data_IF_265943894963
#
_entry.id   IF_265943894963
#
_cell.length_a   1.000
_cell.length_b   1.000
_cell.length_c   1.000
_cell.angle_alpha   90.00
_cell.angle_beta   90.00
_cell.angle_gamma   90.00
#
_symmetry.space_group_name_H-M   'P 1'
#
loop_
_entity.id
_entity.type
_entity.pdbx_description
1 polymer ?
#
# COMPACT_ATOMS: atom_id res chain seq x y z
N UNK A 1 9.16 3.21 23.42
CA UNK A 1 9.23 3.06 21.78
C UNK A 1 7.84 2.97 21.28
N UNK A 2 7.91 4.21 20.50
CA UNK A 2 6.28 4.43 19.89
C UNK A 2 5.79 3.16 18.94
N UNK A 3 4.70 3.05 19.63
CA UNK A 3 4.02 1.81 18.89
C UNK A 3 3.88 2.40 16.85
N UNK A 4 4.22 2.65 16.29
CA UNK A 4 3.61 2.92 15.14
C UNK A 4 2.66 2.00 14.76
N UNK A 5 1.15 2.64 14.72
CA UNK A 5 0.19 1.43 14.99
C UNK A 5 0.09 0.85 13.58
N UNK A 6 0.08 -0.30 13.41
CA UNK A 6 -0.10 -1.17 12.25
C UNK A 6 -0.91 -0.37 10.89
N UNK A 7 -1.73 -0.41 11.41
CA UNK A 7 -2.58 0.50 10.90
C UNK A 7 -2.63 2.14 9.92
N UNK A 8 -2.10 3.22 10.75
CA UNK A 8 -1.12 4.05 10.67
C UNK A 8 0.00 3.74 9.17
N UNK A 9 0.58 2.48 9.28
CA UNK A 9 1.68 2.27 8.16
C UNK A 9 0.91 1.47 7.03
N UNK A 10 0.09 1.12 7.25
CA UNK A 10 -0.55 0.38 6.29
C UNK A 10 -1.35 1.73 5.43
N UNK A 11 -1.83 2.62 5.90
CA UNK A 11 -2.05 3.71 5.58
C UNK A 11 -1.16 4.97 4.71
N UNK A 12 -0.11 4.78 5.53
CA UNK A 12 0.93 5.27 4.62
C UNK A 12 1.43 4.35 3.14
N UNK A 13 1.16 3.64 3.23
CA UNK A 13 1.30 2.64 2.28
C UNK A 13 0.48 2.68 1.01
N UNK A 14 -1.14 2.69 1.51
CA UNK A 14 -1.67 3.10 0.61
C UNK A 14 -1.88 4.17 -0.14
N UNK A 15 -1.63 4.95 0.50
CA UNK A 15 -1.47 6.32 0.04
C UNK A 15 -0.53 6.53 -1.00
N UNK A 16 0.53 5.92 -0.30
CA UNK A 16 1.77 6.44 -1.69
C UNK A 16 1.73 5.39 -2.74
N UNK A 17 0.42 4.07 -2.71
CA UNK A 17 0.52 3.44 -3.62
C UNK A 17 -0.73 4.43 -4.77
N UNK A 18 -1.33 4.77 -3.68
CA UNK A 18 -2.48 6.07 -4.90
C UNK A 18 -1.36 7.27 -6.02
N UNK A 19 -0.44 7.92 -5.03
CA UNK A 19 0.31 8.72 -5.52
C UNK A 19 1.27 8.35 -6.62
N UNK A 20 1.50 6.73 -6.63
CA UNK A 20 2.36 6.58 -7.50
C UNK A 20 1.61 5.97 -8.72
N UNK A 21 0.51 5.55 -8.66
CA UNK A 21 -0.60 5.15 -9.55
C UNK A 21 -1.06 6.72 -10.58
N UNK A 22 -1.30 8.04 -9.32
CA UNK A 22 -1.54 8.85 -10.43
C UNK A 22 -0.74 9.17 -11.03
N UNK A 23 0.82 9.11 -10.53
CA UNK A 23 1.79 9.50 -11.74
C UNK A 23 1.99 8.82 -12.48
N UNK A 24 2.08 7.29 -12.49
CA UNK A 24 2.17 6.04 -13.70
C UNK A 24 0.80 6.97 -14.61
N UNK A 25 -0.05 7.20 -14.55
CA UNK A 25 -1.49 7.83 -15.56
C UNK A 25 -1.08 8.77 -16.12
N UNK A 26 0.14 9.45 -15.21
CA UNK A 26 0.52 10.96 -16.15
C UNK A 26 1.74 10.54 -16.63
N UNK A 27 2.42 9.61 -16.66
CA UNK A 27 3.51 8.88 -17.32
C UNK A 27 2.93 8.48 -18.38
N UNK A 28 1.81 8.28 -18.84
CA UNK A 28 1.21 7.59 -20.13
C UNK A 28 1.06 8.40 -21.40
N UNK A 29 1.98 8.21 -21.92
CA UNK A 29 2.09 8.95 -23.33
C UNK A 29 1.29 8.48 -24.39
N UNK A 30 1.98 7.59 -25.15
CA UNK A 30 1.54 6.77 -26.31
C UNK A 30 0.81 5.30 -25.72
N UNK A 31 1.87 4.69 -24.46
CA UNK A 31 1.31 3.38 -24.39
C UNK A 31 1.75 3.67 -22.91
N UNK A 32 1.38 2.19 -22.26
CA UNK A 32 1.82 1.92 -20.73
C UNK A 32 2.56 1.03 -20.67
N UNK A 33 3.32 0.89 -21.78
CA UNK A 33 4.51 0.07 -21.92
C UNK A 33 6.04 0.94 -21.79
N UNK A 34 5.85 2.17 -21.29
CA UNK A 34 6.71 3.52 -21.21
C UNK A 34 7.48 3.01 -19.67
N UNK A 35 8.70 2.69 -20.32
CA UNK A 35 9.46 2.07 -19.22
C UNK A 35 9.62 2.94 -17.26
N UNK A 36 9.35 4.12 -17.24
CA UNK A 36 8.48 4.92 -16.54
C UNK A 36 7.11 4.62 -15.38
N UNK A 37 6.68 4.36 -16.84
CA UNK A 37 5.08 3.83 -16.36
C UNK A 37 5.51 2.89 -15.47
N UNK A 38 6.19 1.71 -16.07
CA UNK A 38 6.25 -0.16 -15.82
C UNK A 38 6.77 0.50 -14.34
N UNK A 39 7.57 1.39 -14.25
CA UNK A 39 8.30 1.05 -12.97
C UNK A 39 7.44 1.46 -12.04
N UNK A 40 7.13 2.68 -12.50
CA UNK A 40 5.84 3.06 -11.38
C UNK A 40 4.55 2.37 -10.88
N UNK A 41 4.02 1.56 -11.79
CA UNK A 41 3.32 0.33 -11.40
C UNK A 41 3.55 -0.70 -10.56
N UNK A 42 4.91 -0.93 -10.90
CA UNK A 42 5.85 -1.68 -9.69
C UNK A 42 5.76 -1.22 -8.65
N UNK A 43 6.43 -0.13 -8.03
CA UNK A 43 6.65 0.83 -6.55
C UNK A 43 4.82 0.45 -6.32
N UNK A 44 3.53 0.83 -6.96
CA UNK A 44 2.02 0.94 -6.69
C UNK A 44 2.13 -0.29 -5.91
N UNK A 45 2.40 -1.31 -6.88
CA UNK A 45 2.03 -2.92 -6.43
C UNK A 45 2.32 -3.20 -5.46
N UNK A 46 3.75 -2.94 -5.36
CA UNK A 46 4.47 -3.26 -3.87
C UNK A 46 3.74 -2.41 -2.75
N UNK A 47 3.49 -1.67 -2.60
CA UNK A 47 3.25 -0.38 -2.04
C UNK A 47 1.60 -1.15 -1.02
N UNK A 48 0.85 -0.83 -2.23
CA UNK A 48 -0.64 -1.95 -1.97
C UNK A 48 -0.68 -3.01 -1.53
N UNK A 49 0.49 -4.12 -1.99
CA UNK A 49 0.60 -5.64 -0.87
C UNK A 49 1.22 -5.51 0.18
N UNK A 50 2.15 -4.11 0.19
CA UNK A 50 2.46 -4.12 2.12
C UNK A 50 1.11 -2.95 2.65
N UNK A 51 0.51 -2.36 2.00
CA UNK A 51 -0.51 -2.24 2.75
C UNK A 51 -1.50 -2.92 3.55
N UNK A 52 -1.93 -3.93 2.01
CA UNK A 52 -3.14 -5.09 2.28
C UNK A 52 -2.34 -5.95 3.60
N UNK A 53 -1.25 -6.03 3.38
CA UNK A 53 -0.54 -7.14 4.56
C UNK A 53 -0.87 -6.61 6.27
N UNK A 54 -0.68 -4.94 5.96
CA UNK A 54 -0.92 -4.60 7.10
C UNK A 54 -2.18 -4.37 7.85
N UNK A 55 -3.07 -3.94 7.38
CA UNK A 55 -3.96 -4.30 7.04
C UNK A 55 -5.03 -5.44 7.62
N UNK A 56 -4.59 -6.83 7.02
CA UNK A 56 -4.99 -8.05 7.26
C UNK A 56 -4.10 -7.91 8.99
N UNK A 57 -2.94 -8.24 9.21
CA UNK A 57 -2.10 -8.21 10.62
C UNK A 57 -3.42 -7.25 11.67
N UNK A 58 -3.60 -5.92 11.21
CA UNK A 58 -4.86 -5.44 12.23
C UNK A 58 -5.64 -6.02 12.40
N UNK A 59 -6.25 -6.95 11.41
CA UNK A 59 -7.50 -7.46 11.94
C UNK A 59 -7.29 -8.87 12.87
N UNK A 60 -6.40 -9.46 12.21
CA UNK A 60 -5.97 -10.70 13.14
C UNK A 60 -5.19 -10.41 14.88
N UNK A 61 -4.73 -8.97 14.80
CA UNK A 61 -4.52 -8.70 16.05
C UNK A 61 -5.75 -8.24 16.75
N UNK A 62 -7.03 -7.30 15.99
CA UNK A 62 -7.53 -7.14 17.02
C UNK A 62 -8.89 -8.43 17.15
N UNK A 63 -8.82 -9.45 15.96
CA UNK A 63 -9.56 -10.73 16.38
C UNK A 63 -8.83 -11.84 17.51
N UNK A 64 -7.71 -11.82 17.73
CA UNK A 64 -6.99 -12.01 19.01
C UNK A 64 -7.45 -11.62 20.39
N UNK A 65 -6.95 -10.25 20.44
CA UNK A 65 -7.85 -9.53 21.75
C UNK A 65 -9.41 -9.71 21.76
N UNK A 66 -10.32 -10.08 21.11
CA UNK A 66 -11.68 -10.10 21.18
C UNK A 66 -12.08 -11.86 21.74
N UNK A 67 -11.09 -12.69 21.01
CA UNK A 67 -11.05 -13.91 21.34
C UNK A 67 -10.46 -14.00 22.69
N UNK A 68 -10.02 -13.36 23.69
CA UNK A 68 -9.44 -13.74 24.75
C UNK A 68 -10.92 -13.00 25.69
N UNK A 69 -11.70 -12.41 25.58
CA UNK A 69 -12.92 -12.23 26.79
C UNK A 69 -14.43 -13.06 26.93
#
# INVERSE_FOLDING_TARGET
MRRTSPLLMGIIYLLMGLLFTYLAIGSVEESIWNFPTIILILFATFDFGVAIRMFLLHKKIKKMMNNKS
#
